data_IF_341955242858
#
_entry.id   IF_341955242858
#
_cell.length_a   1.000
_cell.length_b   1.000
_cell.length_c   1.000
_cell.angle_alpha   90.00
_cell.angle_beta   90.00
_cell.angle_gamma   90.00
#
_symmetry.space_group_name_H-M   'P 1'
#
loop_
_entity.id
_entity.type
_entity.pdbx_description
1 polymer ?
#
# COMPACT_ATOMS: atom_id res chain seq x y z
N UNK A 1 -15.62 -9.14 29.17
CA UNK A 1 -14.95 -7.72 28.82
C UNK A 1 -14.21 -7.64 27.54
N UNK A 2 -13.93 -7.44 26.56
CA UNK A 2 -13.13 -7.60 25.33
C UNK A 2 -11.39 -7.11 25.97
N UNK A 3 -10.59 -8.75 25.14
CA UNK A 3 -9.09 -8.12 25.69
C UNK A 3 -8.68 -6.51 24.87
N UNK A 4 -9.24 -6.17 24.05
CA UNK A 4 -8.91 -4.85 22.95
C UNK A 4 -9.69 -3.80 22.47
N UNK A 5 -10.01 -3.05 22.47
CA UNK A 5 -10.57 -2.19 21.33
C UNK A 5 -10.85 -2.21 20.42
N UNK A 6 -9.51 -2.27 19.58
CA UNK A 6 -8.95 -2.77 17.91
C UNK A 6 -7.99 -3.59 17.66
N UNK A 7 -8.22 -4.45 17.13
CA UNK A 7 -7.01 -5.68 17.00
C UNK A 7 -6.89 -5.51 15.06
N UNK A 8 -5.91 -5.37 14.66
CA UNK A 8 -5.39 -4.98 13.40
C UNK A 8 -4.75 -6.32 12.96
N UNK A 9 -4.90 -6.79 11.65
CA UNK A 9 -4.45 -7.82 10.49
C UNK A 9 -3.33 -7.03 9.55
N UNK A 10 -2.23 -7.56 10.33
CA UNK A 10 -0.96 -6.78 9.15
C UNK A 10 -0.56 -5.41 10.26
N UNK A 11 1.02 -5.44 9.76
CA UNK A 11 1.77 -4.30 10.10
C UNK A 11 2.42 -3.67 9.13
N UNK A 12 1.81 -3.77 8.10
CA UNK A 12 2.06 -2.52 6.81
C UNK A 12 1.40 -1.29 7.14
N UNK A 13 2.02 -0.19 6.61
CA UNK A 13 1.96 1.25 6.33
C UNK A 13 0.69 1.49 6.63
N UNK A 14 -0.68 0.88 6.48
CA UNK A 14 -2.09 0.89 6.86
C UNK A 14 -2.23 0.24 7.84
N UNK A 15 -1.87 -0.53 8.74
CA UNK A 15 -2.12 -1.39 10.03
C UNK A 15 -1.14 -0.26 10.99
N UNK A 16 -0.06 0.17 11.15
CA UNK A 16 0.40 0.88 11.56
C UNK A 16 -0.07 2.31 11.91
N UNK A 17 -0.42 2.70 10.52
CA UNK A 17 -0.84 3.94 10.79
C UNK A 17 -2.23 3.97 11.72
N UNK A 18 -2.77 2.93 11.43
CA UNK A 18 -4.17 2.59 12.40
C UNK A 18 -4.22 2.46 13.67
N UNK A 19 -2.89 1.51 14.00
CA UNK A 19 -2.29 1.47 15.24
C UNK A 19 -1.93 2.42 15.87
N UNK A 20 -1.17 3.52 15.45
CA UNK A 20 -0.66 4.70 15.95
C UNK A 20 -1.76 5.72 16.22
N UNK A 21 -2.78 5.95 15.80
CA UNK A 21 -3.13 7.11 15.24
C UNK A 21 -4.65 6.37 16.65
N UNK A 22 -4.65 4.96 16.78
CA UNK A 22 -5.73 4.21 18.10
C UNK A 22 -5.05 4.70 19.16
N UNK A 23 -3.78 3.99 19.28
CA UNK A 23 -3.35 4.00 20.30
C UNK A 23 -3.51 5.78 21.01
N UNK A 24 -3.00 6.91 20.28
CA UNK A 24 -2.70 8.30 20.45
C UNK A 24 -4.12 8.52 21.26
N UNK A 25 -5.27 8.20 20.72
CA UNK A 25 -6.77 8.03 21.48
C UNK A 25 -6.74 7.25 22.94
N UNK A 26 -6.01 6.68 23.05
CA UNK A 26 -5.65 6.07 24.36
C UNK A 26 -6.96 4.76 23.94
N UNK A 27 -7.22 4.01 23.18
CA UNK A 27 -7.25 2.52 23.10
C UNK A 27 -6.42 1.41 22.57
N UNK A 28 -6.55 0.68 23.34
CA UNK A 28 -6.02 -1.23 23.85
C UNK A 28 -5.72 -1.52 22.20
N UNK A 29 -4.64 -1.69 21.91
CA UNK A 29 -4.63 -1.73 20.41
C UNK A 29 -3.29 -3.26 20.52
N UNK A 30 -4.04 -4.31 19.28
CA UNK A 30 -3.34 -5.06 19.27
C UNK A 30 -2.92 -5.27 17.62
N UNK A 31 -1.25 -5.63 16.96
CA UNK A 31 -1.28 -6.18 15.55
C UNK A 31 -0.94 -7.49 15.55
N UNK A 32 -1.88 -8.14 14.68
CA UNK A 32 -1.27 -9.46 14.36
C UNK A 32 -0.24 -9.66 13.00
N UNK A 33 0.86 -10.13 12.76
CA UNK A 33 1.54 -9.67 11.72
C UNK A 33 2.07 -11.11 11.17
N UNK A 34 2.11 -11.83 10.26
CA UNK A 34 2.57 -13.29 10.21
C UNK A 34 4.01 -13.22 10.17
N UNK A 35 4.44 -12.03 9.97
CA UNK A 35 6.82 -11.98 9.59
C UNK A 35 7.31 -11.09 10.20
N UNK A 36 8.35 -11.91 11.01
CA UNK A 36 9.32 -10.92 11.97
C UNK A 36 9.58 -10.19 10.99
N UNK A 37 10.01 -8.74 11.49
CA UNK A 37 10.24 -7.86 11.79
C UNK A 37 11.57 -7.36 11.47
N UNK A 38 12.94 -7.09 10.64
CA UNK A 38 12.19 -6.35 9.21
C UNK A 38 12.26 -7.21 8.37
N UNK A 39 11.29 -6.91 6.97
CA UNK A 39 10.71 -7.38 6.07
C UNK A 39 10.73 -6.78 5.41
N UNK A 40 11.01 -7.58 3.61
CA UNK A 40 11.32 -6.75 2.73
C UNK A 40 10.07 -6.65 1.75
N UNK A 41 9.52 -5.89 1.10
CA UNK A 41 7.89 -5.65 0.57
C UNK A 41 8.58 -4.22 -0.51
N UNK A 42 8.14 -4.26 -2.08
CA UNK A 42 8.59 -2.99 -2.98
C UNK A 42 7.61 -2.14 -2.64
N UNK A 43 7.99 -1.08 -3.21
CA UNK A 43 7.62 0.48 -3.04
C UNK A 43 8.24 1.63 -1.95
N UNK A 44 9.60 1.84 -2.25
CA UNK A 44 10.32 2.70 -1.69
C UNK A 44 10.44 4.00 -2.32
N UNK A 45 9.59 4.00 -3.44
CA UNK A 45 9.45 5.20 -3.97
C UNK A 45 8.26 6.39 -3.33
N UNK A 46 8.03 7.25 -2.32
CA UNK A 46 7.21 7.55 -1.55
C UNK A 46 6.92 9.35 -2.30
N UNK A 47 5.87 9.28 -2.43
CA UNK A 47 5.42 10.78 -2.86
C UNK A 47 5.59 11.64 -1.57
N UNK A 48 5.91 13.08 -2.50
CA UNK A 48 5.77 14.33 -1.22
C UNK A 48 4.84 14.10 -0.51
N UNK A 49 3.24 14.01 -0.85
CA UNK A 49 2.14 14.06 0.33
C UNK A 49 2.29 13.14 1.25
N UNK A 50 2.84 12.32 1.52
CA UNK A 50 3.33 11.42 2.32
C UNK A 50 4.12 12.43 3.88
N UNK A 51 4.50 13.37 3.62
CA UNK A 51 5.48 14.56 4.87
C UNK A 51 4.19 14.59 6.14
N UNK A 52 3.01 15.07 5.29
CA UNK A 52 2.03 15.39 6.46
C UNK A 52 1.85 14.44 7.44
N UNK A 53 1.64 13.24 6.36
CA UNK A 53 1.12 12.05 7.42
C UNK A 53 2.22 11.58 8.27
N UNK A 54 3.70 11.38 7.82
CA UNK A 54 4.68 11.11 8.88
C UNK A 54 4.81 11.70 9.86
N UNK A 55 4.56 13.46 10.09
CA UNK A 55 4.24 13.87 10.82
C UNK A 55 3.29 13.61 11.52
N UNK A 56 2.30 13.83 11.40
CA UNK A 56 0.70 13.24 12.23
C UNK A 56 1.07 12.04 12.74
N UNK A 57 1.94 10.85 12.12
CA UNK A 57 2.32 9.58 12.94
C UNK A 57 3.32 9.72 13.70
N UNK A 58 4.11 11.03 13.92
CA UNK A 58 5.33 10.82 14.58
C UNK A 58 6.51 10.22 14.49
N UNK A 59 6.77 9.98 13.13
CA UNK A 59 7.71 9.37 12.43
C UNK A 59 8.78 10.10 11.71
N UNK A 60 8.15 11.40 11.31
CA UNK A 60 9.10 12.16 10.64
C UNK A 60 10.65 12.67 10.71
N UNK A 61 10.81 12.86 12.13
CA UNK A 61 12.17 12.74 12.40
C UNK A 61 13.30 11.89 12.51
N UNK A 62 13.09 10.63 12.34
CA UNK A 62 13.41 9.37 11.79
C UNK A 62 13.87 8.84 10.48
N UNK A 63 12.60 9.42 9.60
CA UNK A 63 12.64 10.10 8.32
C UNK A 63 14.02 10.58 7.71
N UNK A 64 14.29 11.97 8.26
CA UNK A 64 14.76 12.70 8.10
C UNK A 64 16.07 12.74 8.67
N UNK A 65 16.24 11.73 10.03
CA UNK A 65 17.72 11.29 10.29
C UNK A 65 17.90 10.71 9.28
N UNK A 66 17.52 9.63 8.42
CA UNK A 66 18.14 8.79 7.44
C UNK A 66 18.67 8.86 6.09
N UNK A 67 18.66 10.34 5.76
CA UNK A 67 19.46 10.98 4.89
C UNK A 67 19.07 10.08 3.26
N UNK A 68 18.12 9.88 3.34
CA UNK A 68 17.20 8.82 2.44
C UNK A 68 17.15 9.78 0.90
N UNK A 69 17.51 9.27 -0.44
CA UNK A 69 17.95 10.03 -1.49
C UNK A 69 16.30 10.76 -1.66
N UNK A 70 16.26 11.99 -2.09
CA UNK A 70 14.95 12.61 -2.40
C UNK A 70 14.65 13.18 -4.10
N UNK A 71 13.93 12.58 -4.52
CA UNK A 71 13.10 12.80 -6.20
C UNK A 71 12.50 14.06 -5.97
N UNK A 72 13.00 15.15 -7.36
CA UNK A 72 12.12 16.26 -7.23
C UNK A 72 10.82 15.67 -8.21
N UNK A 73 10.49 14.20 -8.76
CA UNK A 73 10.05 14.06 -9.67
C UNK A 73 10.07 12.88 -10.64
N UNK A 74 9.96 12.62 -11.70
CA UNK A 74 10.25 11.61 -12.12
C UNK A 74 9.91 12.07 -14.15
N UNK A 75 11.67 11.01 -14.55
CA UNK A 75 11.36 10.83 -15.95
C UNK A 75 10.77 10.11 -16.63
N UNK A 76 9.73 10.61 -17.66
CA UNK A 76 8.90 10.12 -18.49
C UNK A 76 9.44 9.62 -20.15
N UNK A 77 9.18 8.25 -20.38
CA UNK A 77 9.84 8.52 -21.85
C UNK A 77 8.33 7.37 -22.27
N UNK A 78 7.41 8.46 -22.61
CA UNK A 78 6.04 7.99 -23.40
C UNK A 78 6.13 7.10 -24.34
N UNK A 79 7.11 8.39 -25.55
CA UNK A 79 7.31 8.22 -26.60
C UNK A 79 8.47 8.59 -26.92
N UNK A 80 9.05 8.63 -27.72
CA UNK A 80 10.17 8.90 -28.38
C UNK A 80 11.39 10.31 -27.33
N UNK A 81 10.35 11.05 -26.55
CA UNK A 81 11.13 12.37 -26.00
C UNK A 81 11.32 11.64 -24.13
N UNK A 82 12.55 12.33 -23.79
CA UNK A 82 12.17 11.97 -22.47
C UNK A 82 11.85 13.40 -21.65
N UNK A 83 10.81 13.16 -20.53
CA UNK A 83 10.28 14.40 -20.21
C UNK A 83 10.60 14.23 -18.56
N UNK A 84 10.93 15.41 -18.11
CA UNK A 84 11.09 15.37 -16.85
C UNK A 84 9.73 15.73 -16.14
N UNK A 85 8.34 14.93 -15.29
CA UNK A 85 7.29 15.54 -14.73
C UNK A 85 7.53 15.82 -12.97
N UNK A 86 7.92 17.36 -12.98
CA UNK A 86 8.50 17.48 -11.03
C UNK A 86 6.98 17.33 -10.39
N UNK A 87 7.17 16.68 -9.20
CA UNK A 87 6.06 16.66 -8.11
C UNK A 87 4.84 17.82 -7.83
N UNK A 88 5.72 19.23 -8.01
CA UNK A 88 5.28 19.97 -7.97
C UNK A 88 6.35 21.39 -6.85
N UNK A 89 5.37 22.32 -6.30
CA UNK A 89 5.95 23.13 -6.07
C UNK A 89 4.90 23.81 -4.68
N UNK A 90 5.44 24.75 -3.96
CA UNK A 90 4.74 25.49 -3.13
C UNK A 90 5.68 26.80 -2.92
N UNK A 91 5.10 27.60 -1.89
CA UNK A 91 6.17 28.98 -1.51
C UNK A 91 7.15 28.47 -0.91
N UNK A 92 7.26 27.22 -0.40
CA UNK A 92 8.36 26.76 0.59
C UNK A 92 9.70 26.36 -0.67
N UNK A 93 9.40 25.89 -1.91
CA UNK A 93 9.89 25.48 -2.96
C UNK A 93 9.77 24.18 -3.23
N UNK A 94 10.44 23.29 -4.02
CA UNK A 94 9.82 22.50 -4.85
C UNK A 94 9.68 21.31 -4.35
N UNK A 95 8.85 20.62 -4.38
CA UNK A 95 8.33 19.48 -3.86
C UNK A 95 9.56 18.01 -4.01
N UNK A 96 9.67 17.38 -2.87
CA UNK A 96 10.46 16.18 -3.11
C UNK A 96 9.78 14.71 -2.22
N UNK A 97 10.11 13.94 -2.86
CA UNK A 97 9.41 12.82 -2.29
C UNK A 97 10.45 11.63 -1.82
N UNK A 98 10.79 11.00 -1.56
CA UNK A 98 11.71 9.25 -0.67
C UNK A 98 11.53 8.32 -1.60
N UNK A 99 13.00 7.75 -1.24
CA UNK A 99 13.77 6.82 -1.96
C UNK A 99 13.51 6.35 -0.38
N UNK A 100 12.98 5.35 0.07
CA UNK A 100 13.35 4.77 1.56
C UNK A 100 12.91 2.99 1.17
N UNK A 101 13.79 2.23 1.66
CA UNK A 101 13.52 0.73 1.90
C UNK A 101 12.32 0.68 2.70
N UNK A 102 11.04 -0.19 2.28
CA UNK A 102 9.80 -0.75 3.10
C UNK A 102 10.27 -1.29 4.49
N UNK A 103 11.17 -1.85 4.52
CA UNK A 103 11.58 -2.86 5.53
C UNK A 103 12.18 -1.30 6.74
N UNK A 104 12.99 -0.41 6.54
CA UNK A 104 13.24 0.87 7.06
C UNK A 104 11.64 2.02 7.32
N UNK A 105 10.93 2.30 6.51
CA UNK A 105 9.92 2.70 6.93
C UNK A 105 8.69 2.17 7.87
N UNK A 106 8.56 0.75 7.35
CA UNK A 106 7.31 -0.09 7.60
C UNK A 106 8.15 0.00 9.85
N UNK A 107 9.21 -0.46 9.41
CA UNK A 107 9.86 -0.54 10.73
C UNK A 107 10.10 0.65 11.84
N UNK A 108 10.04 1.98 11.37
CA UNK A 108 9.91 3.25 11.76
C UNK A 108 8.14 3.20 12.39
N UNK A 109 7.43 2.98 11.16
CA UNK A 109 6.09 2.90 11.87
C UNK A 109 5.60 1.93 12.78
N UNK A 110 6.31 0.64 12.91
CA UNK A 110 5.96 0.04 13.78
C UNK A 110 6.97 0.09 15.03
N UNK A 111 7.94 0.49 15.03
CA UNK A 111 8.20 0.95 16.68
C UNK A 111 7.68 2.16 17.33
N UNK A 112 7.31 2.62 16.33
CA UNK A 112 6.31 3.96 17.01
C UNK A 112 5.16 3.30 17.89
N UNK A 113 4.47 2.38 16.88
CA UNK A 113 3.51 1.92 17.16
C UNK A 113 3.60 1.12 18.64
N UNK A 114 4.63 0.34 18.57
CA UNK A 114 5.05 -0.14 20.05
C UNK A 114 5.25 0.83 21.06
N UNK A 115 5.91 2.00 21.23
CA UNK A 115 6.24 3.00 21.92
C UNK A 115 5.33 3.27 22.17
N UNK A 116 3.98 3.56 21.46
CA UNK A 116 2.78 4.13 22.23
C UNK A 116 1.59 3.05 23.29
N UNK A 117 2.36 1.97 23.12
CA UNK A 117 1.57 0.82 24.24
C UNK A 117 0.99 -0.29 22.94
N UNK A 118 0.99 -0.12 21.90
CA UNK A 118 0.61 -1.46 20.95
C UNK A 118 1.23 -2.54 21.09
N UNK A 119 0.21 -3.33 21.52
CA UNK A 119 0.98 -5.14 21.16
C UNK A 119 1.03 -5.46 19.93
N UNK A 120 2.65 -5.59 19.63
CA UNK A 120 2.69 -6.17 18.34
C UNK A 120 3.05 -8.09 18.59
N UNK A 121 1.87 -8.61 17.72
CA UNK A 121 2.28 -9.97 17.67
C UNK A 121 2.84 -10.33 16.85
N UNK A 122 4.30 -10.67 16.20
CA UNK A 122 4.76 -11.14 15.40
C UNK A 122 6.38 -12.19 15.60
N UNK A 123 6.07 -13.14 14.96
CA UNK A 123 5.55 -13.50 13.69
C UNK A 123 4.13 -14.59 14.14
N UNK A 124 2.98 -13.86 13.98
CA UNK A 124 1.80 -14.39 14.65
C UNK A 124 0.83 -14.66 13.53
N UNK A 125 0.03 -15.62 12.75
CA UNK A 125 -0.74 -15.98 12.40
C UNK A 125 -2.17 -15.68 12.37
N UNK A 126 -2.97 -15.02 11.62
CA UNK A 126 -4.65 -15.14 12.06
C UNK A 126 -5.20 -15.94 11.16
N UNK A 127 -5.82 -16.72 11.54
CA UNK A 127 -5.73 -18.12 11.29
C UNK A 127 -7.88 -18.20 11.16
N UNK A 128 -8.51 -17.42 11.78
CA UNK A 128 -10.13 -17.62 11.81
C UNK A 128 -10.84 -16.31 12.35
N UNK A 129 -11.78 -15.90 11.74
CA UNK A 129 -12.41 -14.21 12.49
C UNK A 129 -13.53 -15.06 12.87
N UNK A 130 -13.49 -14.38 14.06
CA UNK A 130 -14.54 -14.84 15.16
C UNK A 130 -15.66 -14.07 15.06
N UNK A 131 -16.90 -14.75 14.83
CA UNK A 131 -18.19 -14.14 15.25
C UNK A 131 -19.21 -13.94 16.05
N UNK A 132 -20.08 -13.43 16.40
CA UNK A 132 -21.06 -13.78 17.07
C UNK A 132 -22.14 -12.99 16.95
N UNK A 133 -23.28 -13.46 16.34
CA UNK A 133 -24.53 -13.08 15.78
C UNK A 133 -24.64 -11.94 14.42
N UNK A 134 -23.45 -12.26 13.81
CA UNK A 134 -23.11 -11.92 12.51
C UNK A 134 -21.97 -10.61 12.46
N UNK A 135 -21.65 -10.44 13.98
CA UNK A 135 -20.76 -9.57 14.67
C UNK A 135 -18.99 -9.84 14.36
N UNK A 136 -18.33 -9.21 13.84
CA UNK A 136 -16.86 -9.28 13.96
C UNK A 136 -16.95 -8.99 15.80
N UNK A 137 -15.69 -9.89 16.21
CA UNK A 137 -15.35 -10.11 17.59
C UNK A 137 -14.39 -9.99 18.06
N UNK A 138 -13.59 -10.54 17.06
CA UNK A 138 -12.02 -10.72 17.03
C UNK A 138 -11.55 -11.96 16.38
N UNK A 139 -9.87 -12.38 16.24
CA UNK A 139 -9.18 -12.94 15.58
C UNK A 139 -8.73 -14.32 15.96
N UNK A 140 -8.94 -15.28 15.81
CA UNK A 140 -8.29 -17.10 15.94
C UNK A 140 -7.22 -16.85 15.75
N UNK A 141 -5.78 -16.95 16.34
CA UNK A 141 -4.16 -16.80 16.32
C UNK A 141 -4.04 -18.29 16.46
N UNK A 142 -2.56 -18.49 16.02
CA UNK A 142 -2.20 -19.93 16.41
C UNK A 142 -1.58 -19.71 17.93
N UNK A 143 -1.68 -18.78 18.72
CA UNK A 143 -1.13 -18.50 19.94
C UNK A 143 -2.63 -18.31 21.04
N UNK A 144 -4.00 -18.19 20.65
CA UNK A 144 -5.21 -18.03 21.37
C UNK A 144 -5.87 -17.07 20.27
N UNK A 145 -6.71 -16.98 21.18
CA UNK A 145 -8.25 -16.11 20.95
C UNK A 145 -7.66 -14.48 21.00
N UNK A 146 -7.93 -13.76 20.42
CA UNK A 146 -8.07 -11.96 20.72
C UNK A 146 -9.40 -11.56 20.49
N UNK A 147 -10.15 -11.06 21.68
CA UNK A 147 -11.62 -10.54 21.45
C UNK A 147 -11.00 -9.02 21.43
N UNK A 148 -11.80 -8.40 20.51
CA UNK A 148 -12.08 -6.94 20.35
C UNK A 148 -13.29 -5.96 19.83
N UNK A 149 -13.56 -4.99 20.23
CA UNK A 149 -14.89 -3.92 19.79
C UNK A 149 -14.93 -4.31 18.48
N UNK A 150 -13.80 -3.61 17.59
CA UNK A 150 -13.74 -3.68 16.34
C UNK A 150 -12.17 -4.39 15.56
N UNK A 151 -11.89 -4.64 14.38
CA UNK A 151 -11.46 -5.37 13.72
C UNK A 151 -11.00 -4.95 12.42
N UNK A 152 -9.34 -4.33 12.44
CA UNK A 152 -9.34 -3.46 11.11
C UNK A 152 -8.22 -4.49 10.11
N UNK A 153 -8.77 -5.11 8.86
CA UNK A 153 -8.04 -5.43 8.20
C UNK A 153 -6.99 -4.10 7.22
N UNK A 154 -5.75 -5.20 7.36
CA UNK A 154 -4.77 -3.72 7.00
C UNK A 154 -4.13 -5.27 6.07
N UNK A 155 -4.17 -6.42 5.54
CA UNK A 155 -3.06 -7.79 5.80
C UNK A 155 -2.60 -7.75 3.96
N UNK A 156 -2.89 -6.55 3.38
CA UNK A 156 -2.55 -5.98 1.86
C UNK A 156 -3.63 -6.94 0.60
N UNK A 157 -3.07 -6.80 -0.09
CA UNK A 157 -3.46 -7.21 -1.85
C UNK A 157 -4.17 -9.17 -1.24
N UNK A 158 -3.71 -9.80 0.45
CA UNK A 158 -4.06 -11.16 0.43
C UNK A 158 -5.46 -10.71 0.58
N UNK A 159 -6.10 -9.61 1.61
CA UNK A 159 -7.64 -9.60 1.65
C UNK A 159 -7.92 -10.76 2.76
N UNK A 160 -7.59 -10.69 4.20
CA UNK A 160 -7.75 -11.63 4.96
C UNK A 160 -9.03 -11.47 4.92
N UNK A 161 -9.87 -10.95 6.18
CA UNK A 161 -10.91 -10.91 5.81
C UNK A 161 -12.13 -10.73 5.17
N UNK A 162 -11.85 -10.25 3.62
CA UNK A 162 -13.23 -10.32 2.39
C UNK A 162 -12.57 -11.65 2.68
N UNK A 163 -11.68 -12.75 2.58
CA UNK A 163 -11.94 -14.30 2.22
C UNK A 163 -12.32 -15.05 3.60
N UNK A 164 -12.29 -14.27 4.86
CA UNK A 164 -12.93 -14.94 6.04
C UNK A 164 -14.23 -14.92 5.85
N UNK A 165 -14.91 -13.99 5.41
CA UNK A 165 -16.40 -13.57 5.13
C UNK A 165 -17.03 -13.52 3.98
N UNK A 166 -16.06 -13.96 2.96
CA UNK A 166 -16.36 -14.03 1.75
C UNK A 166 -17.26 -12.92 0.93
N UNK A 167 -16.47 -11.80 1.23
CA UNK A 167 -16.53 -10.59 0.99
C UNK A 167 -16.16 -10.23 -0.89
N UNK A 168 -17.56 -10.13 -1.63
CA UNK A 168 -17.20 -9.83 -3.12
C UNK A 168 -16.31 -8.55 -3.19
N UNK A 169 -15.73 -8.77 -4.16
CA UNK A 169 -14.63 -8.06 -4.98
C UNK A 169 -14.45 -7.59 -6.19
N UNK A 170 -15.07 -6.21 -6.72
CA UNK A 170 -15.34 -5.88 -7.71
C UNK A 170 -13.96 -5.31 -8.62
N UNK A 171 -14.13 -5.87 -9.84
CA UNK A 171 -12.81 -5.32 -10.67
C UNK A 171 -13.14 -4.82 -11.67
N UNK A 172 -12.27 -3.60 -11.80
CA UNK A 172 -11.78 -3.11 -12.84
C UNK A 172 -10.81 -2.50 -13.87
N UNK A 173 -10.09 -3.42 -14.19
CA UNK A 173 -9.27 -4.03 -15.11
C UNK A 173 -9.26 -6.07 -15.48
N UNK A 174 -8.68 -6.29 -16.25
CA UNK A 174 -7.98 -7.62 -16.10
C UNK A 174 -7.48 -7.95 -15.08
N UNK A 175 -7.32 -9.31 -15.19
CA UNK A 175 -5.86 -9.48 -14.45
C UNK A 175 -4.06 -9.31 -15.09
N UNK A 176 -3.78 -8.38 -13.93
CA UNK A 176 -2.75 -7.54 -14.02
C UNK A 176 -1.51 -8.16 -13.00
N UNK A 177 -0.60 -8.35 -13.57
CA UNK A 177 0.70 -8.46 -13.18
C UNK A 177 1.75 -7.75 -13.16
N UNK A 178 2.23 -7.20 -11.82
CA UNK A 178 3.66 -6.59 -11.91
C UNK A 178 4.63 -7.39 -11.64
N UNK A 179 5.82 -7.39 -12.63
CA UNK A 179 7.23 -7.94 -12.09
C UNK A 179 7.98 -7.06 -11.51
N UNK A 180 8.68 -7.66 -10.64
CA UNK A 180 9.69 -6.68 -10.03
C UNK A 180 11.27 -7.22 -9.35
N UNK A 181 12.07 -6.44 -9.22
CA UNK A 181 13.52 -6.91 -8.66
C UNK A 181 14.28 -5.96 -9.01
N UNK A 182 15.81 -6.24 -8.09
CA UNK A 182 16.77 -5.52 -7.56
C UNK A 182 17.54 -5.72 -8.36
N UNK A 183 18.70 -4.79 -8.39
CA UNK A 183 19.90 -5.00 -9.06
C UNK A 183 21.08 -3.81 -8.57
N UNK A 184 22.39 -4.24 -8.55
CA UNK A 184 23.20 -3.49 -8.25
C UNK A 184 24.30 -3.40 -8.79
N UNK A 185 24.93 -2.05 -9.03
CA UNK A 185 26.08 -1.78 -10.31
C UNK A 185 26.01 -0.71 -10.48
N UNK A 186 25.67 0.09 -11.27
CA UNK A 186 26.24 1.54 -12.19
C UNK A 186 25.45 1.38 -13.58
N UNK A 187 24.40 2.26 -13.33
CA UNK A 187 23.72 2.98 -14.62
C UNK A 187 24.11 4.17 -14.84
N UNK A 188 23.41 4.54 -16.65
CA UNK A 188 23.17 6.24 -16.67
C UNK A 188 22.13 6.48 -15.94
N UNK A 189 21.84 8.04 -15.83
CA UNK A 189 20.99 8.24 -15.33
C UNK A 189 19.52 8.39 -16.44
N UNK A 190 19.60 8.37 -17.64
CA UNK A 190 19.20 7.98 -18.66
C UNK A 190 18.11 6.91 -18.93
N UNK A 191 18.87 5.60 -17.99
CA UNK A 191 18.03 4.47 -17.69
C UNK A 191 17.28 4.41 -16.75
N UNK A 192 17.11 5.72 -15.46
CA UNK A 192 16.09 5.82 -14.52
C UNK A 192 14.64 7.12 -14.99
N UNK A 193 13.72 6.29 -14.50
CA UNK A 193 12.58 6.81 -14.69
C UNK A 193 11.23 5.70 -15.29
N UNK A 194 10.24 6.41 -16.25
CA UNK A 194 9.47 5.31 -16.44
C UNK A 194 9.60 5.37 -18.10
N UNK A 195 9.28 4.01 -18.51
CA UNK A 195 9.54 4.08 -19.93
C UNK A 195 7.92 3.27 -20.43
N UNK A 196 7.39 3.66 -21.88
CA UNK A 196 6.77 2.92 -22.53
C UNK A 196 6.87 2.02 -23.49
N UNK A 197 6.21 0.84 -23.88
CA UNK A 197 6.37 -0.34 -25.21
C UNK A 197 5.58 -0.75 -24.87
N UNK A 198 5.85 -1.90 -26.19
CA UNK A 198 4.25 -2.20 -27.12
C UNK A 198 3.39 -3.37 -25.75
N UNK A 199 4.29 -4.06 -24.75
CA UNK A 199 3.62 -4.95 -23.86
C UNK A 199 3.23 -4.21 -22.49
N UNK A 200 3.15 -3.08 -22.12
CA UNK A 200 3.18 -1.69 -21.03
C UNK A 200 4.18 -0.95 -20.58
N UNK A 201 4.72 -0.60 -19.57
CA UNK A 201 5.28 0.17 -19.07
C UNK A 201 6.42 -0.71 -17.96
N UNK A 202 7.56 -0.17 -18.15
CA UNK A 202 8.44 -0.35 -17.07
C UNK A 202 8.94 0.97 -16.36
N UNK A 203 9.54 0.85 -14.63
CA UNK A 203 9.97 2.02 -13.28
C UNK A 203 10.98 1.22 -13.22
N UNK A 204 11.81 2.30 -13.02
CA UNK A 204 13.10 1.81 -12.47
C UNK A 204 13.79 3.52 -11.89
N UNK A 205 14.40 3.26 -10.39
CA UNK A 205 14.84 3.85 -9.53
C UNK A 205 15.95 3.35 -8.92
N UNK A 206 16.77 4.50 -8.06
CA UNK A 206 17.84 4.43 -7.73
C UNK A 206 17.42 4.39 -6.57
N UNK A 207 17.37 3.13 -5.52
CA UNK A 207 16.41 3.10 -4.14
C UNK A 207 17.80 3.02 -3.17
N UNK A 208 19.27 2.79 -3.18
CA UNK A 208 20.01 3.27 -2.75
C UNK A 208 21.20 3.18 -3.21
N UNK A 209 23.04 3.00 -2.50
CA UNK A 209 24.00 2.89 -2.93
C UNK A 209 24.15 2.38 -4.03
N UNK A 210 24.27 2.74 -5.28
CA UNK A 210 24.87 1.05 -6.33
C UNK A 210 23.37 0.49 -6.02
N UNK A 211 22.19 0.45 -6.03
CA UNK A 211 21.13 -0.14 -5.66
C UNK A 211 19.92 -0.10 -6.63
N UNK A 212 19.57 -0.12 -7.44
CA UNK A 212 18.03 0.10 -7.99
C UNK A 212 17.42 -1.24 -8.20
N UNK A 213 16.05 -0.52 -8.27
CA UNK A 213 15.04 -1.30 -8.24
C UNK A 213 14.09 -0.77 -9.72
N UNK A 214 13.42 -1.75 -10.19
CA UNK A 214 12.67 -2.29 -11.35
C UNK A 214 11.56 -2.75 -11.00
N UNK A 215 9.94 -2.07 -11.79
CA UNK A 215 9.03 -2.53 -12.02
C UNK A 215 8.52 -2.90 -12.80
N UNK A 216 7.99 -3.76 -13.90
CA UNK A 216 7.38 -4.08 -15.09
C UNK A 216 5.88 -4.47 -14.96
N UNK A 217 5.02 -3.74 -15.59
CA UNK A 217 4.08 -3.93 -15.81
C UNK A 217 3.66 -4.61 -17.49
N UNK A 218 2.85 -5.86 -17.45
CA UNK A 218 2.55 -6.25 -18.69
C UNK A 218 0.64 -5.94 -18.83
N UNK A 219 0.31 -5.55 -20.12
CA UNK A 219 -0.83 -4.86 -20.18
C UNK A 219 -1.91 -6.17 -20.62
N UNK A 220 -1.33 -7.33 -20.67
CA UNK A 220 -2.37 -8.51 -20.86
C UNK A 220 -1.36 -9.91 -20.43
N UNK A 221 -1.81 -10.72 -19.39
CA UNK A 221 -1.62 -11.77 -18.88
C UNK A 221 -0.82 -12.62 -19.53
N UNK A 222 -0.81 -12.77 -20.54
CA UNK A 222 -0.55 -13.72 -22.05
C UNK A 222 0.78 -13.43 -22.61
N UNK A 223 1.22 -12.53 -22.47
CA UNK A 223 2.80 -11.42 -22.48
C UNK A 223 3.58 -11.42 -21.51
N UNK A 224 3.30 -12.17 -20.53
CA UNK A 224 4.16 -12.22 -19.42
C UNK A 224 5.19 -13.08 -19.53
N UNK A 225 6.62 -12.43 -19.72
CA UNK A 225 8.11 -13.01 -20.00
C UNK A 225 9.01 -13.21 -19.16
N UNK A 226 9.25 -13.70 -18.42
CA UNK A 226 9.88 -13.68 -17.21
C UNK A 226 11.71 -13.69 -17.37
N UNK A 227 11.82 -14.04 -18.58
CA UNK A 227 13.26 -13.86 -18.96
C UNK A 227 13.29 -12.35 -19.64
N UNK A 228 12.59 -11.89 -20.34
CA UNK A 228 12.32 -10.27 -20.81
C UNK A 228 11.87 -9.01 -19.59
N UNK A 229 11.75 -9.52 -18.41
CA UNK A 229 11.26 -8.92 -17.45
C UNK A 229 11.86 -7.87 -16.89
N UNK A 230 13.23 -7.86 -17.04
CA UNK A 230 14.38 -6.91 -16.41
C UNK A 230 14.84 -6.24 -17.64
N UNK A 231 14.75 -4.38 -17.28
CA UNK A 231 14.64 -3.86 -18.63
C UNK A 231 15.95 -3.86 -18.85
N UNK A 232 16.19 -4.31 -20.65
CA UNK A 232 17.49 -3.99 -21.24
C UNK A 232 18.92 -3.12 -20.89
N UNK A 233 18.45 -2.06 -20.56
CA UNK A 233 19.53 -0.96 -19.40
C UNK A 233 20.10 -1.96 -18.35
N UNK A 234 19.04 -2.76 -17.45
CA UNK A 234 20.03 -3.37 -16.04
C UNK A 234 20.41 -4.71 -16.66
N UNK A 235 20.24 -5.34 -17.58
CA UNK A 235 20.67 -6.90 -17.97
C UNK A 235 22.33 -7.13 -17.36
N UNK A 236 23.08 -5.80 -17.55
CA UNK A 236 24.56 -6.29 -17.12
C UNK A 236 24.77 -6.20 -15.78
N UNK A 237 23.51 -5.53 -15.27
CA UNK A 237 24.03 -5.74 -13.74
C UNK A 237 23.47 -6.93 -12.98
N UNK A 238 24.44 -6.70 -11.57
CA UNK A 238 23.92 -8.02 -10.80
C UNK A 238 22.61 -8.18 -10.17
N UNK A 239 22.21 -9.00 -9.93
CA UNK A 239 20.84 -9.37 -9.89
C UNK A 239 21.06 -9.57 -7.66
N UNK A 240 20.04 -8.25 -7.71
CA UNK A 240 19.82 -8.54 -5.87
C UNK A 240 18.36 -9.26 -5.40
N UNK A 241 18.92 -10.77 -4.82
CA UNK A 241 17.70 -11.41 -4.26
C UNK A 241 16.74 -12.33 -5.75
N UNK A 242 16.21 -12.29 -5.76
CA UNK A 242 14.80 -13.16 -6.79
C UNK A 242 13.58 -12.36 -7.56
N UNK A 243 13.78 -12.11 -8.49
CA UNK A 243 12.82 -11.85 -8.76
C UNK A 243 11.12 -12.02 -8.31
N UNK A 244 10.21 -10.91 -8.20
CA UNK A 244 9.04 -11.56 -7.93
C UNK A 244 8.02 -11.08 -8.36
N UNK A 245 6.68 -12.01 -8.28
CA UNK A 245 5.39 -10.91 -8.82
C UNK A 245 4.40 -10.54 -8.26
N UNK A 246 3.44 -9.36 -8.12
CA UNK A 246 2.45 -9.06 -7.60
C UNK A 246 1.14 -9.16 -8.09
N UNK A 247 -0.02 -9.69 -8.11
CA UNK A 247 -1.09 -9.22 -8.52
C UNK A 247 -1.90 -7.85 -8.25
N UNK A 248 -1.60 -7.02 -9.16
CA UNK A 248 -2.17 -5.29 -8.66
C UNK A 248 -3.77 -4.95 -9.90
N UNK A 249 -4.23 -6.61 -10.03
CA UNK A 249 -5.67 -6.12 -10.94
C UNK A 249 -6.28 -4.94 -9.93
N UNK A 250 -6.72 -4.08 -10.93
CA UNK A 250 -7.53 -3.03 -10.33
C UNK A 250 -8.47 -3.37 -9.70
N UNK A 251 -8.80 -3.48 -8.07
CA UNK A 251 -10.37 -3.90 -7.65
C UNK A 251 -10.74 -3.09 -6.25
N UNK A 252 -12.16 -3.36 -6.17
CA UNK A 252 -12.14 -2.61 -4.51
C UNK A 252 -13.19 -4.03 -3.75
N UNK A 253 -12.63 -4.07 -2.46
CA UNK A 253 -13.70 -5.04 -1.46
C UNK A 253 -15.10 -4.11 -1.45
N UNK A 254 -16.35 -5.14 -2.14
CA UNK A 254 -17.27 -4.41 -1.93
C UNK A 254 -18.12 -3.75 -0.53
N UNK A 255 -17.75 -4.35 0.44
CA UNK A 255 -17.96 -3.87 1.55
C UNK A 255 -16.02 -3.96 2.42
N UNK A 256 -16.29 -2.74 2.47
CA UNK A 256 -14.79 -2.45 3.42
C UNK A 256 -15.08 -1.94 4.57
N UNK A 257 -16.61 -1.96 5.29
CA UNK A 257 -16.62 -1.95 6.88
C UNK A 257 -18.08 -2.49 6.46
N UNK A 258 -18.26 -2.96 7.95
CA UNK A 258 -19.63 -3.78 8.25
C UNK A 258 -19.63 -3.82 10.29
N UNK A 259 -20.44 -4.54 9.95
CA UNK A 259 -20.29 -4.77 11.22
C UNK A 259 -19.27 -5.60 12.46
N UNK A 260 -19.02 -4.45 13.09
CA UNK A 260 -17.51 -5.10 14.57
C UNK A 260 -15.91 -5.32 13.17
N UNK A 261 -16.17 -4.82 11.79
CA UNK A 261 -14.76 -4.26 11.26
C UNK A 261 -14.98 -3.12 10.14
N UNK A 262 -13.43 -2.63 9.80
CA UNK A 262 -13.06 -1.87 8.63
C UNK A 262 -11.96 -3.22 7.81
N UNK A 263 -11.52 -2.27 6.75
CA UNK A 263 -10.86 -2.84 5.57
C UNK A 263 -10.20 -1.62 4.84
N UNK A 264 -8.82 -1.81 4.71
CA UNK A 264 -7.69 -0.40 4.65
C UNK A 264 -6.42 -0.87 4.44
N UNK A 265 -5.74 0.13 3.12
CA UNK A 265 -4.78 -0.58 2.25
C UNK A 265 -4.88 -0.94 1.38
N UNK A 266 -4.19 -2.08 0.45
CA UNK A 266 -4.85 -3.02 -0.66
C UNK A 266 -5.64 -4.45 0.04
N UNK A 267 -5.82 -4.06 0.81
CA UNK A 267 -6.74 -5.43 1.98
C UNK A 267 -8.63 -4.53 1.02
N UNK A 268 -8.38 -3.32 1.57
CA UNK A 268 -9.22 -2.34 0.67
C UNK A 268 -9.54 -2.42 -0.64
N UNK A 269 -8.68 -1.95 -1.33
CA UNK A 269 -8.35 -1.60 -2.78
C UNK A 269 -7.14 -1.67 -3.67
N UNK A 270 -6.97 -1.91 -4.70
CA UNK A 270 -5.73 -2.55 -5.57
C UNK A 270 -5.96 -1.56 -6.52
N UNK A 271 -5.23 -0.83 -6.91
CA UNK A 271 -4.97 -0.40 -8.21
C UNK A 271 -3.19 -0.46 -8.46
N UNK A 272 -2.68 -0.54 -9.81
CA UNK A 272 -1.06 -0.83 -10.15
C UNK A 272 -0.72 0.57 -9.83
N UNK A 273 0.34 0.34 -9.71
CA UNK A 273 1.78 1.03 -9.79
C UNK A 273 2.01 1.85 -10.33
N UNK A 274 1.50 2.09 -11.57
CA UNK A 274 1.53 3.48 -12.26
C UNK A 274 1.08 4.53 -11.91
N UNK A 275 -0.35 4.42 -10.76
CA UNK A 275 -0.56 5.11 -9.96
C UNK A 275 0.53 6.21 -8.77
N UNK A 276 1.46 5.52 -8.39
CA UNK A 276 2.61 6.35 -7.82
C UNK A 276 2.45 6.42 -6.02
N UNK A 277 1.28 6.08 -5.63
CA UNK A 277 0.89 6.53 -4.61
C UNK A 277 0.34 5.13 -3.64
N UNK A 278 0.65 3.98 -3.86
CA UNK A 278 0.28 3.23 -2.69
C UNK A 278 0.02 3.30 -1.67
N UNK A 279 1.69 3.77 -1.11
CA UNK A 279 1.96 3.95 0.62
C UNK A 279 0.97 4.53 1.29
N UNK A 280 1.27 6.18 0.15
CA UNK A 280 0.40 7.19 0.43
C UNK A 280 -1.16 6.82 0.78
N UNK A 281 -1.80 5.97 0.14
CA UNK A 281 -3.23 5.86 0.20
C UNK A 281 -3.30 4.83 1.31
N UNK A 282 -2.44 3.50 1.51
CA UNK A 282 -2.15 3.24 2.79
C UNK A 282 -2.44 3.61 4.13
N UNK A 283 -1.62 4.55 3.79
CA UNK A 283 -1.54 5.58 5.33
C UNK A 283 -2.61 6.21 5.55
N UNK A 284 -3.15 6.88 4.70
CA UNK A 284 -4.62 7.79 4.76
C UNK A 284 -5.63 7.02 4.99
N UNK A 285 -5.71 5.59 4.51
CA UNK A 285 -6.94 4.87 4.56
C UNK A 285 -6.81 4.04 6.01
N UNK A 286 -5.65 3.74 6.68
CA UNK A 286 -4.90 3.39 8.15
C UNK A 286 -5.63 4.33 9.03
N UNK A 287 -5.35 5.55 8.61
CA UNK A 287 -5.76 6.69 9.63
C UNK A 287 -7.19 7.20 9.32
N UNK A 288 -8.07 6.55 7.87
CA UNK A 288 -9.38 6.47 8.44
C UNK A 288 -10.19 5.85 8.84
N UNK A 289 -9.67 4.61 9.18
CA UNK A 289 -10.13 3.47 9.72
C UNK A 289 -9.96 3.75 11.25
N UNK A 290 -8.75 4.18 11.62
CA UNK A 290 -8.74 4.43 13.19
C UNK A 290 -9.41 5.81 13.37
N UNK A 291 -10.26 6.82 12.59
CA UNK A 291 -10.87 7.75 12.92
C UNK A 291 -12.62 6.98 13.05
N UNK A 292 -12.70 5.96 12.12
CA UNK A 292 -13.92 5.31 12.13
C UNK A 292 -14.18 4.14 13.67
N UNK A 293 -12.79 3.85 13.75
CA UNK A 293 -12.98 2.67 15.13
C UNK A 293 -13.37 3.65 16.26
N UNK A 294 -12.30 4.90 16.40
CA UNK A 294 -12.58 5.65 17.61
C UNK A 294 -13.76 6.25 17.66
N UNK A 295 -14.16 6.93 16.60
CA UNK A 295 -15.64 7.11 16.47
C UNK A 295 -17.18 5.87 17.10
N UNK A 296 -16.64 5.07 16.62
CA UNK A 296 -17.58 3.65 16.73
C UNK A 296 -17.50 3.18 18.27
N UNK A 297 -16.41 3.82 18.80
CA UNK A 297 -15.91 3.04 20.36
C UNK A 297 -16.27 4.20 21.20
N UNK A 298 -16.74 5.46 20.65
CA UNK A 298 -17.21 6.45 21.71
C UNK A 298 -19.10 6.25 21.29
N UNK A 299 -19.35 5.91 20.09
CA UNK A 299 -20.94 6.36 19.80
C UNK A 299 -21.40 5.37 19.05
N UNK A 300 -21.35 3.57 19.80
CA UNK A 300 -21.92 2.91 19.69
C UNK A 300 -23.38 2.21 18.39
N UNK A 301 -23.68 3.04 18.69
CA UNK A 301 -24.97 3.52 18.49
C UNK A 301 -25.46 3.88 16.89
N UNK A 302 -24.39 4.66 16.31
CA UNK A 302 -23.59 5.10 14.75
C UNK A 302 -23.27 4.31 13.92
N UNK A 303 -22.91 2.93 14.49
CA UNK A 303 -22.13 2.29 13.92
C UNK A 303 -22.54 1.95 12.16
N UNK A 304 -23.83 1.91 12.10
CA UNK A 304 -24.27 1.62 10.80
C UNK A 304 -23.80 2.99 9.91
N UNK A 305 -23.98 4.13 10.05
CA UNK A 305 -23.70 5.45 9.46
C UNK A 305 -22.09 5.45 9.22
N UNK A 306 -21.38 5.08 10.64
CA UNK A 306 -19.80 5.20 10.36
C UNK A 306 -19.05 4.17 9.24
N UNK A 307 -19.94 3.23 9.51
CA UNK A 307 -19.47 2.23 8.33
C UNK A 307 -19.78 2.58 6.75
N UNK A 308 -21.16 3.06 6.51
CA UNK A 308 -21.47 3.71 5.42
C UNK A 308 -20.83 4.76 5.21
N UNK A 309 -19.91 5.59 5.84
CA UNK A 309 -19.37 6.78 5.51
C UNK A 309 -18.18 6.72 5.10
N UNK A 310 -16.99 5.50 5.79
CA UNK A 310 -16.07 4.83 5.45
C UNK A 310 -16.16 4.37 4.20
N UNK A 311 -16.48 3.47 4.03
CA UNK A 311 -17.62 2.54 2.64
C UNK A 311 -17.53 3.63 1.86
N UNK A 312 -18.00 4.94 1.78
CA UNK A 312 -18.25 6.03 0.60
C UNK A 312 -17.06 6.35 0.52
N UNK A 313 -15.97 6.91 1.63
CA UNK A 313 -14.99 7.37 1.38
C UNK A 313 -13.63 6.51 0.53
N UNK A 314 -14.03 5.32 0.69
CA UNK A 314 -12.90 4.55 0.25
C UNK A 314 -13.37 4.26 -1.44
N UNK A 315 -14.70 4.09 -1.92
CA UNK A 315 -15.09 3.93 -3.30
C UNK A 315 -14.76 4.98 -3.65
N UNK A 316 -15.04 6.70 -3.62
CA UNK A 316 -14.99 7.74 -4.05
C UNK A 316 -13.68 8.37 -4.85
N UNK A 317 -12.67 7.82 -3.83
CA UNK A 317 -11.41 7.89 -3.88
C UNK A 317 -10.40 6.69 -4.92
N UNK A 318 -11.32 5.45 -4.75
CA UNK A 318 -10.86 4.53 -5.65
C UNK A 318 -11.21 4.73 -7.16
N UNK A 319 -12.46 4.88 -6.83
CA UNK A 319 -13.49 5.69 -8.49
C UNK A 319 -12.13 6.84 -9.34
N UNK A 320 -11.75 7.83 -8.53
CA UNK A 320 -10.96 8.82 -8.55
C UNK A 320 -9.57 8.21 -9.23
N UNK A 321 -9.54 6.94 -8.62
CA UNK A 321 -7.85 6.44 -9.00
C UNK A 321 -8.13 6.22 -10.57
N UNK A 322 -8.91 5.22 -10.26
CA UNK A 322 -9.09 4.25 -11.88
C UNK A 322 -9.78 5.54 -12.65
N UNK A 323 -10.24 6.57 -12.67
CA UNK A 323 -10.29 7.40 -13.68
C UNK A 323 -8.94 8.19 -14.22
N UNK A 324 -8.41 8.48 -13.14
CA UNK A 324 -6.65 9.18 -13.53
C UNK A 324 -5.75 8.15 -14.16
N UNK A 325 -6.23 6.58 -14.04
CA UNK A 325 -5.49 5.92 -14.22
C UNK A 325 -6.07 5.43 -16.18
N UNK A 326 -7.15 5.38 -16.31
CA UNK A 326 -7.92 5.01 -17.30
C UNK A 326 -7.36 6.40 -18.38
N UNK A 327 -7.05 7.54 -18.10
CA UNK A 327 -6.86 8.92 -18.37
C UNK A 327 -5.14 8.45 -18.92
N UNK A 328 -4.29 7.70 -18.18
CA UNK A 328 -2.87 7.65 -17.91
C UNK A 328 -2.62 6.82 -19.00
N UNK A 329 -3.75 5.26 -19.35
CA UNK A 329 -3.30 4.45 -19.94
C UNK A 329 -3.82 5.12 -21.52
N UNK A 330 -4.98 5.82 -21.55
CA UNK A 330 -5.40 6.45 -23.24
C UNK A 330 -3.98 6.87 -23.86
N UNK A 331 -3.17 8.14 -23.18
CA UNK A 331 -2.43 8.45 -22.95
C UNK A 331 -0.74 7.59 -23.63
N UNK A 332 -0.92 6.26 -22.97
CA UNK A 332 0.33 5.83 -23.50
C UNK A 332 0.28 5.59 -25.38
N UNK A 333 1.73 5.45 -25.76
CA UNK A 333 2.06 5.03 -27.15
C UNK A 333 1.07 3.85 -27.63
N UNK A 334 1.10 3.05 -27.10
CA UNK A 334 0.33 1.60 -26.92
C UNK A 334 -0.98 1.40 -26.06
N UNK A 335 -1.61 2.01 -26.05
CA UNK A 335 -2.80 1.54 -25.42
C UNK A 335 -3.68 0.33 -25.23
N UNK A 336 -3.72 -0.42 -23.97
CA UNK A 336 -4.08 -1.65 -23.63
C UNK A 336 -5.42 -1.71 -24.50
N UNK A 337 -6.01 -2.83 -24.65
CA UNK A 337 -7.23 -3.32 -25.64
C UNK A 337 -8.02 -3.11 -24.69
N UNK A 338 -8.17 -3.39 -23.52
CA UNK A 338 -9.37 -3.74 -22.60
C UNK A 338 -10.09 -2.00 -21.54
N UNK A 339 -9.04 -0.90 -22.18
CA UNK A 339 -9.73 0.13 -21.58
C UNK A 339 -11.02 0.97 -22.29
N UNK A 340 -11.40 0.54 -23.28
CA UNK A 340 -12.50 0.39 -24.29
C UNK A 340 -13.56 -0.42 -23.68
N UNK A 341 -13.30 -1.46 -23.28
CA UNK A 341 -14.34 -2.24 -22.95
C UNK A 341 -15.27 -1.43 -21.37
N UNK A 342 -16.18 -1.32 -21.29
CA UNK A 342 -17.03 -1.12 -20.38
C UNK A 342 -17.13 -1.68 -18.93
#
# INVERSE_FOLDING_TARGET
MTDYDVVIIGAGPAGCATAIACAQHGLRVAIVERLSFPRERPGETLHPGIEPLLKQLGVMNQVQAGKFIRPFGNWVTWDKERNFTPFGNDADGAWSGFQIPRSTLDGFLLAKAIALGVQALQPCHAKKVLLENGRVMGVQTLTGALSCRQLVDASGAHGWLTRQLGLGSRCYSPPLTALYGYTSGTVDESALGIFADRLGWYWTAQVGRKLYHWTRLYFEHAQICKASAVPSSFEHLTHVGKMQGADVTWRICEQSAGNGYFIAGDASTVIDPGASHGVLKALMSGMMAAQAVIEGCDNPTNQQVISLQYRRWIRDWFESDVKRMRELYRAHPFPPPWLEKP
#
